data_IF_029301724151
#
_entry.id   IF_029301724151
#
_cell.length_a   1.000
_cell.length_b   1.000
_cell.length_c   1.000
_cell.angle_alpha   90.00
_cell.angle_beta   90.00
_cell.angle_gamma   90.00
#
_symmetry.space_group_name_H-M   'P 1'
#
loop_
_entity.id
_entity.type
_entity.pdbx_description
1 polymer ?
#
# COMPACT_ATOMS: atom_id res chain seq x y z
N UNK A 1 -69.11 4.69 -45.61
CA UNK A 1 -68.51 5.65 -45.74
C UNK A 1 -68.22 6.44 -46.79
N UNK A 2 -68.71 7.16 -47.38
CA UNK A 2 -68.41 7.35 -48.75
C UNK A 2 -67.39 8.06 -48.98
N UNK A 3 -66.45 7.99 -50.36
CA UNK A 3 -65.22 8.49 -50.60
C UNK A 3 -65.73 9.79 -51.16
N UNK A 4 -65.34 10.91 -50.28
CA UNK A 4 -65.55 11.83 -50.21
C UNK A 4 -64.18 12.71 -51.71
N UNK A 5 -64.43 12.82 -52.65
CA UNK A 5 -63.53 13.32 -54.01
C UNK A 5 -63.13 14.50 -53.22
N UNK A 6 -62.14 15.29 -53.41
CA UNK A 6 -61.85 16.09 -53.16
C UNK A 6 -62.63 17.62 -53.70
N UNK A 7 -63.06 18.36 -53.47
CA UNK A 7 -63.37 19.50 -53.96
C UNK A 7 -62.12 20.43 -55.09
N UNK A 8 -62.67 20.78 -56.02
CA UNK A 8 -61.76 22.01 -57.04
C UNK A 8 -61.56 22.93 -56.19
N UNK A 9 -60.63 23.31 -56.68
CA UNK A 9 -60.27 24.88 -55.80
C UNK A 9 -61.47 25.95 -56.18
N UNK A 10 -61.90 25.61 -57.59
CA UNK A 10 -63.40 27.16 -57.90
C UNK A 10 -64.64 26.47 -56.84
N UNK A 11 -64.83 25.18 -56.55
CA UNK A 11 -65.94 24.77 -55.46
C UNK A 11 -65.81 25.22 -54.39
N UNK A 12 -64.30 24.87 -54.19
CA UNK A 12 -64.06 25.13 -52.25
C UNK A 12 -64.51 27.00 -52.08
N UNK A 13 -63.94 27.49 -53.21
CA UNK A 13 -63.83 28.85 -53.29
C UNK A 13 -65.38 29.25 -53.05
N UNK A 14 -66.63 28.85 -53.83
CA UNK A 14 -67.44 29.48 -53.79
C UNK A 14 -68.27 28.78 -52.49
N UNK A 15 -68.36 27.55 -51.91
CA UNK A 15 -68.42 26.97 -51.04
C UNK A 15 -68.04 27.98 -49.77
N UNK A 16 -66.84 28.13 -50.16
CA UNK A 16 -66.04 29.47 -48.92
C UNK A 16 -67.00 30.57 -48.62
N UNK A 17 -66.97 31.18 -49.59
CA UNK A 17 -68.00 32.26 -50.18
C UNK A 17 -69.24 32.34 -49.12
N UNK A 18 -70.02 30.95 -49.56
CA UNK A 18 -71.40 30.96 -49.46
C UNK A 18 -71.50 30.72 -47.52
N UNK A 19 -70.39 30.40 -46.88
CA UNK A 19 -70.13 29.86 -45.77
C UNK A 19 -70.13 31.12 -44.96
N UNK A 20 -69.00 31.91 -45.59
CA UNK A 20 -68.29 33.47 -45.26
C UNK A 20 -69.90 34.49 -44.95
N UNK A 21 -70.67 33.84 -45.89
CA UNK A 21 -71.80 35.27 -46.16
C UNK A 21 -72.96 35.47 -45.03
N UNK A 22 -72.82 34.36 -43.98
CA UNK A 22 -73.49 34.39 -42.34
C UNK A 22 -71.98 35.10 -41.05
N UNK A 23 -72.79 35.24 -40.36
CA UNK A 23 -71.78 35.77 -38.79
C UNK A 23 -71.25 34.38 -38.51
N UNK A 24 -72.37 33.41 -38.37
CA UNK A 24 -72.56 32.48 -38.24
C UNK A 24 -71.57 31.23 -38.30
N UNK A 25 -71.10 31.33 -39.93
CA UNK A 25 -70.21 30.53 -41.18
C UNK A 25 -68.91 31.48 -40.89
N UNK A 26 -68.77 32.36 -40.75
CA UNK A 26 -67.20 33.00 -40.29
C UNK A 26 -66.65 32.74 -38.87
N UNK A 27 -67.61 32.51 -37.95
CA UNK A 27 -67.23 32.21 -36.86
C UNK A 27 -67.21 30.63 -37.07
N UNK A 28 -67.72 29.88 -37.47
CA UNK A 28 -67.41 28.25 -38.21
C UNK A 28 -66.02 28.03 -38.55
N UNK A 29 -65.89 28.69 -39.58
CA UNK A 29 -64.92 28.80 -40.51
C UNK A 29 -62.99 29.37 -39.67
N UNK A 30 -63.54 30.30 -38.65
CA UNK A 30 -62.58 30.75 -38.01
C UNK A 30 -62.44 29.90 -36.75
N UNK A 31 -63.26 28.67 -36.26
CA UNK A 31 -63.03 27.30 -35.28
C UNK A 31 -62.39 26.43 -35.77
N UNK A 32 -62.96 26.23 -37.37
CA UNK A 32 -62.40 24.96 -37.68
C UNK A 32 -60.62 25.10 -38.12
N UNK A 33 -60.59 26.04 -38.48
CA UNK A 33 -59.42 26.65 -38.93
C UNK A 33 -58.25 26.54 -37.98
N UNK A 34 -58.70 26.93 -36.92
CA UNK A 34 -58.12 27.34 -35.20
C UNK A 34 -57.96 25.43 -35.26
N UNK A 35 -59.14 24.35 -35.11
CA UNK A 35 -58.79 22.80 -34.65
C UNK A 35 -57.64 22.37 -35.75
N UNK A 36 -57.63 22.86 -37.35
CA UNK A 36 -57.24 22.21 -37.94
C UNK A 36 -56.03 22.32 -37.82
N UNK A 37 -55.57 23.73 -37.50
CA UNK A 37 -53.72 23.83 -36.41
C UNK A 37 -53.57 23.65 -35.77
N UNK A 38 -54.56 23.51 -34.39
CA UNK A 38 -53.90 22.50 -33.38
C UNK A 38 -53.98 21.28 -33.31
N UNK A 39 -54.11 20.51 -34.55
CA UNK A 39 -53.94 19.13 -34.99
C UNK A 39 -52.63 18.86 -35.66
N UNK A 40 -52.50 19.69 -36.36
CA UNK A 40 -51.15 19.84 -37.14
C UNK A 40 -49.80 20.12 -35.78
N UNK A 41 -50.31 21.17 -35.13
CA UNK A 41 -49.19 21.36 -34.05
C UNK A 41 -48.45 20.37 -33.29
N UNK A 42 -50.16 19.76 -32.50
CA UNK A 42 -49.67 18.72 -31.69
C UNK A 42 -48.99 17.61 -32.45
N UNK A 43 -49.13 17.41 -33.82
CA UNK A 43 -48.72 16.32 -34.66
C UNK A 43 -47.32 16.67 -34.55
N UNK A 44 -46.56 17.70 -34.94
CA UNK A 44 -45.65 18.25 -35.01
C UNK A 44 -44.83 17.85 -33.80
N UNK A 45 -45.14 18.57 -32.72
CA UNK A 45 -44.60 18.09 -30.88
C UNK A 45 -44.44 16.77 -30.99
N UNK A 46 -45.20 16.07 -31.03
CA UNK A 46 -45.17 14.50 -31.39
C UNK A 46 -43.84 13.86 -31.71
N UNK A 47 -43.73 14.51 -33.16
CA UNK A 47 -43.05 13.58 -33.81
C UNK A 47 -41.04 14.81 -33.52
N UNK A 48 -41.22 15.60 -33.21
CA UNK A 48 -39.83 16.39 -32.48
C UNK A 48 -39.80 15.69 -30.89
N UNK A 49 -40.56 15.33 -30.45
CA UNK A 49 -40.56 14.64 -29.31
C UNK A 49 -39.85 13.47 -29.15
N UNK A 50 -40.53 12.26 -30.08
CA UNK A 50 -39.96 11.16 -30.82
C UNK A 50 -38.47 11.29 -31.41
N UNK A 51 -38.35 12.56 -32.31
CA UNK A 51 -36.91 12.10 -32.87
C UNK A 51 -35.94 12.96 -31.30
N UNK A 52 -36.05 13.23 -30.85
CA UNK A 52 -35.30 13.97 -29.60
C UNK A 52 -35.26 12.53 -28.79
N UNK A 53 -35.86 12.16 -28.95
CA UNK A 53 -36.22 10.36 -27.74
C UNK A 53 -34.80 9.49 -28.98
N UNK A 54 -35.25 9.70 -29.71
CA UNK A 54 -34.31 8.90 -30.89
C UNK A 54 -32.85 9.53 -30.79
N UNK A 55 -32.43 10.67 -30.74
CA UNK A 55 -31.13 11.17 -30.57
C UNK A 55 -30.52 10.92 -29.05
N UNK A 56 -31.49 10.97 -28.40
CA UNK A 56 -31.00 11.00 -27.29
C UNK A 56 -30.51 9.63 -27.22
N UNK A 57 -31.15 8.41 -27.32
CA UNK A 57 -30.68 6.74 -27.23
C UNK A 57 -29.85 6.59 -27.91
N UNK A 58 -29.60 7.49 -28.85
CA UNK A 58 -28.48 7.52 -30.06
C UNK A 58 -27.02 7.61 -28.91
N UNK A 59 -27.15 8.94 -28.80
CA UNK A 59 -26.35 9.28 -27.87
C UNK A 59 -25.68 8.26 -26.78
N UNK A 60 -26.37 7.96 -26.05
CA UNK A 60 -26.41 7.07 -25.16
C UNK A 60 -26.02 5.89 -25.61
N UNK A 61 -25.99 5.38 -26.70
CA UNK A 61 -25.35 3.75 -27.60
C UNK A 61 -23.70 4.43 -27.90
N UNK A 62 -23.39 5.47 -28.46
CA UNK A 62 -22.16 5.90 -28.60
C UNK A 62 -21.41 6.24 -26.93
N UNK A 63 -22.06 6.98 -26.51
CA UNK A 63 -21.16 7.09 -25.36
C UNK A 63 -20.90 5.37 -24.39
N UNK A 64 -21.69 4.65 -24.17
CA UNK A 64 -21.67 3.53 -23.51
C UNK A 64 -20.20 2.58 -24.14
N UNK A 65 -20.50 2.44 -25.50
CA UNK A 65 -19.69 1.98 -26.87
C UNK A 65 -18.01 2.41 -26.79
N UNK A 66 -18.42 3.84 -26.15
CA UNK A 66 -16.84 4.48 -26.12
C UNK A 66 -16.27 4.87 -24.60
N UNK A 67 -16.85 4.12 -23.58
CA UNK A 67 -16.75 3.72 -22.44
C UNK A 67 -15.94 1.79 -22.69
N UNK A 68 -16.91 1.23 -23.31
CA UNK A 68 -15.74 0.13 -23.46
C UNK A 68 -15.15 -0.33 -23.72
N UNK A 69 -14.61 0.84 -25.26
CA UNK A 69 -13.53 0.72 -26.35
C UNK A 69 -12.37 1.65 -25.19
N UNK A 70 -12.83 2.31 -24.17
CA UNK A 70 -11.78 2.67 -23.16
C UNK A 70 -11.39 1.67 -22.49
N UNK A 71 -12.21 1.37 -21.26
CA UNK A 71 -12.30 -0.30 -20.77
C UNK A 71 -11.69 -0.87 -21.17
N UNK A 72 -11.27 -1.40 -22.63
CA UNK A 72 -10.80 -2.44 -23.46
C UNK A 72 -9.48 -2.12 -23.67
N UNK A 73 -9.13 -0.57 -24.11
CA UNK A 73 -7.91 0.20 -24.13
C UNK A 73 -6.84 0.11 -22.50
N UNK A 74 -8.15 0.13 -21.38
CA UNK A 74 -7.00 -0.47 -20.14
C UNK A 74 -6.40 -1.62 -19.75
N UNK A 75 -7.72 -2.34 -20.24
CA UNK A 75 -7.29 -4.13 -19.42
C UNK A 75 -6.23 -4.10 -20.69
N UNK A 76 -6.01 -4.04 -22.04
CA UNK A 76 -4.93 -4.04 -22.92
C UNK A 76 -3.38 -3.63 -22.24
N UNK A 77 -3.61 -2.12 -21.05
CA UNK A 77 -2.34 -1.90 -21.09
C UNK A 77 -2.31 -2.08 -19.78
N UNK A 78 -2.70 -2.75 -18.83
CA UNK A 78 -2.55 -3.71 -17.83
C UNK A 78 -2.31 -4.83 -18.08
N UNK A 79 -3.03 -5.84 -19.46
CA UNK A 79 -2.04 -7.03 -20.16
C UNK A 79 -0.70 -6.97 -20.42
N UNK A 80 -0.37 -5.68 -21.30
CA UNK A 80 1.14 -5.15 -21.11
C UNK A 80 1.80 -5.16 -20.13
N UNK A 81 1.03 -4.76 -19.01
CA UNK A 81 2.11 -4.10 -17.77
C UNK A 81 2.24 -5.86 -17.40
N UNK A 82 1.66 -6.26 -16.90
CA UNK A 82 1.51 -8.04 -16.50
C UNK A 82 2.62 -8.55 -17.20
N UNK A 83 2.66 -8.63 -18.86
CA UNK A 83 3.67 -9.24 -19.63
C UNK A 83 5.47 -8.75 -19.34
N UNK A 84 5.00 -7.41 -19.06
CA UNK A 84 6.56 -7.03 -19.19
C UNK A 84 6.90 -7.33 -17.43
N UNK A 85 6.69 -7.03 -16.02
CA UNK A 85 6.56 -7.26 -14.69
C UNK A 85 7.13 -8.85 -14.91
N UNK A 86 6.47 -10.49 -16.20
CA UNK A 86 6.11 -11.20 -16.11
C UNK A 86 7.54 -11.73 -16.58
N UNK A 87 8.16 -10.55 -17.73
CA UNK A 87 9.73 -10.68 -18.74
C UNK A 87 10.62 -10.60 -17.23
N UNK A 88 10.37 -9.55 -16.57
CA UNK A 88 11.51 -8.80 -15.90
C UNK A 88 11.82 -10.09 -14.52
N UNK A 89 10.31 -10.31 -13.70
CA UNK A 89 10.80 -11.83 -13.16
C UNK A 89 11.09 -13.22 -14.01
N UNK A 90 11.05 -13.48 -14.71
CA UNK A 90 11.82 -14.35 -15.44
C UNK A 90 13.27 -14.20 -15.76
N UNK A 91 13.39 -12.51 -15.98
CA UNK A 91 14.56 -12.35 -16.26
C UNK A 91 15.83 -11.98 -14.71
N UNK A 92 15.08 -12.10 -13.54
CA UNK A 92 15.37 -12.36 -12.10
C UNK A 92 16.30 -13.73 -11.60
N UNK A 93 15.50 -15.13 -12.89
CA UNK A 93 16.24 -16.24 -12.95
C UNK A 93 16.80 -16.33 -13.82
N UNK A 94 18.70 -16.93 -13.60
CA UNK A 94 19.47 -17.11 -14.21
C UNK A 94 19.04 -18.25 -15.23
N UNK A 95 18.94 -18.12 -17.24
CA UNK A 95 18.48 -19.56 -17.57
C UNK A 95 19.97 -20.08 -17.73
N UNK A 96 19.08 -21.36 -17.11
CA UNK A 96 19.56 -23.03 -17.48
C UNK A 96 21.47 -23.12 -17.11
N UNK A 97 20.86 -23.85 -16.01
CA UNK A 97 21.85 -24.78 -15.30
C UNK A 97 22.64 -23.86 -13.85
N UNK A 98 21.61 -24.66 -12.38
CA UNK A 98 22.17 -24.18 -11.02
C UNK A 98 21.14 -23.32 -10.31
N UNK A 99 19.89 -23.73 -9.74
CA UNK A 99 19.34 -23.26 -8.98
C UNK A 99 20.63 -22.48 -7.91
N UNK A 100 20.11 -21.36 -7.16
CA UNK A 100 20.89 -20.96 -6.08
C UNK A 100 21.63 -19.79 -6.37
N UNK A 101 21.82 -18.77 -7.12
CA UNK A 101 22.55 -17.54 -7.33
C UNK A 101 22.23 -16.37 -6.11
N UNK A 102 21.15 -16.65 -5.81
CA UNK A 102 20.33 -16.12 -4.10
C UNK A 102 20.41 -17.18 -2.67
N UNK A 103 20.26 -18.06 -3.26
CA UNK A 103 20.38 -19.13 -2.45
C UNK A 103 21.86 -19.34 -1.87
N UNK A 104 22.64 -19.18 -3.00
CA UNK A 104 24.37 -19.23 -2.57
C UNK A 104 24.69 -18.19 -1.82
N UNK A 105 24.24 -16.70 -1.99
CA UNK A 105 24.47 -16.16 -1.48
C UNK A 105 23.88 -15.47 -0.10
N UNK A 106 22.90 -15.75 -0.03
CA UNK A 106 22.00 -15.93 1.66
C UNK A 106 23.16 -17.21 2.25
N UNK A 107 23.62 -18.43 1.89
CA UNK A 107 23.92 -19.57 2.59
C UNK A 107 25.15 -19.07 3.01
N UNK A 108 25.91 -18.72 1.57
CA UNK A 108 27.55 -18.08 2.08
C UNK A 108 27.15 -16.92 3.17
N UNK A 109 26.48 -15.81 3.28
CA UNK A 109 25.85 -14.93 4.04
C UNK A 109 25.65 -15.57 5.41
N UNK A 110 24.87 -16.53 5.84
CA UNK A 110 25.29 -17.51 7.13
C UNK A 110 26.21 -18.05 7.98
N UNK A 111 26.86 -18.31 6.50
CA UNK A 111 28.27 -19.24 6.78
C UNK A 111 29.08 -18.27 7.29
N UNK A 112 28.85 -16.83 7.40
CA UNK A 112 29.79 -15.59 7.07
C UNK A 112 29.23 -15.32 8.68
N UNK A 113 27.82 -15.06 8.79
CA UNK A 113 27.57 -14.74 10.65
C UNK A 113 28.15 -15.97 11.27
N UNK A 114 27.77 -17.34 10.90
CA UNK A 114 28.24 -18.40 11.59
C UNK A 114 29.68 -18.34 12.10
N UNK A 115 30.36 -18.61 11.24
CA UNK A 115 31.99 -18.41 11.25
C UNK A 115 32.61 -16.87 12.21
N UNK A 116 31.79 -15.54 11.67
CA UNK A 116 32.07 -15.09 12.50
C UNK A 116 31.89 -14.47 14.15
N UNK A 117 30.25 -15.53 14.40
CA UNK A 117 29.93 -15.60 15.85
C UNK A 117 31.26 -16.30 16.42
N UNK A 118 31.34 -17.29 15.74
CA UNK A 118 32.67 -18.81 16.43
C UNK A 118 34.20 -17.96 16.69
N UNK A 119 34.21 -17.35 15.61
CA UNK A 119 35.31 -16.35 15.82
C UNK A 119 35.63 -15.37 17.47
N UNK A 120 34.43 -14.93 17.14
CA UNK A 120 33.79 -14.21 18.66
C UNK A 120 34.13 -14.74 20.14
N UNK A 121 33.40 -16.20 19.80
CA UNK A 121 33.56 -16.76 21.19
C UNK A 121 35.15 -17.27 21.50
N UNK A 122 35.70 -17.89 20.47
CA UNK A 122 37.37 -18.01 20.71
C UNK A 122 37.87 -16.60 21.22
N UNK A 123 37.96 -15.63 20.45
CA UNK A 123 38.65 -14.09 20.96
C UNK A 123 37.96 -13.85 22.93
N UNK A 124 36.88 -14.08 22.74
CA UNK A 124 36.65 -13.82 23.99
C UNK A 124 37.13 -14.80 25.17
N UNK A 125 37.01 -15.81 24.79
CA UNK A 125 37.33 -17.29 25.54
C UNK A 125 38.92 -17.12 25.69
N UNK A 126 39.87 -16.52 24.91
CA UNK A 126 40.84 -15.95 24.63
C UNK A 126 41.19 -14.61 25.91
N UNK A 127 40.63 -13.78 25.62
CA UNK A 127 40.58 -12.65 26.63
C UNK A 127 40.02 -13.31 28.24
N UNK A 128 39.30 -14.29 28.59
CA UNK A 128 39.27 -15.04 29.54
C UNK A 128 40.62 -15.41 30.12
N UNK A 129 41.15 -16.22 29.29
CA UNK A 129 42.45 -16.39 29.50
C UNK A 129 43.51 -15.98 29.98
N UNK A 130 43.62 -14.93 29.34
CA UNK A 130 44.17 -13.51 29.66
C UNK A 130 44.07 -13.05 31.12
N UNK A 131 43.32 -12.94 31.47
CA UNK A 131 42.75 -12.09 32.89
C UNK A 131 43.75 -13.37 34.09
N UNK A 132 43.01 -14.95 33.52
CA UNK A 132 43.70 -15.99 34.27
C UNK A 132 45.26 -15.74 33.98
N UNK A 133 45.86 -15.53 33.68
CA UNK A 133 47.16 -15.65 33.26
C UNK A 133 47.88 -14.35 33.95
N UNK A 134 47.18 -12.94 34.07
CA UNK A 134 47.34 -11.64 34.83
C UNK A 134 46.98 -12.08 36.12
N UNK A 135 46.29 -12.90 36.24
CA UNK A 135 46.12 -12.94 37.49
C UNK A 135 46.94 -13.75 38.42
N UNK A 136 47.53 -14.77 37.65
CA UNK A 136 48.70 -15.71 38.42
C UNK A 136 49.77 -14.91 37.94
N UNK A 137 50.76 -13.61 37.36
CA UNK A 137 51.30 -13.16 37.03
C UNK A 137 51.59 -12.39 38.08
N UNK A 138 50.24 -11.47 38.29
CA UNK A 138 50.35 -10.43 39.89
C UNK A 138 50.42 -11.17 41.25
N UNK A 139 50.12 -12.40 41.46
CA UNK A 139 50.34 -13.38 42.66
C UNK A 139 52.00 -13.53 42.27
N UNK A 140 52.48 -13.94 41.28
CA UNK A 140 53.85 -14.48 40.92
C UNK A 140 54.83 -13.16 41.58
N UNK A 141 54.53 -12.24 41.98
CA UNK A 141 55.36 -10.73 41.88
C UNK A 141 55.42 -10.04 40.86
N UNK A 142 54.68 -10.34 39.71
CA UNK A 142 55.04 -9.24 38.94
C UNK A 142 54.54 -8.04 39.16
N UNK A 143 55.49 -6.88 38.16
CA UNK A 143 54.69 -5.45 38.01
C UNK A 143 53.10 -5.07 38.46
N UNK A 144 52.41 -4.71 39.44
CA UNK A 144 50.99 -4.59 39.54
C UNK A 144 50.35 -3.75 38.59
N UNK A 145 51.22 -2.82 37.91
CA UNK A 145 50.66 -1.59 36.81
C UNK A 145 50.61 -2.16 35.77
N UNK A 146 51.93 -3.13 35.19
CA UNK A 146 51.38 -4.11 33.50
C UNK A 146 50.40 -4.86 34.13
N UNK A 147 50.03 -5.84 35.10
CA UNK A 147 48.75 -6.67 35.57
C UNK A 147 47.79 -6.21 35.21
N UNK A 148 47.28 -4.39 35.81
CA UNK A 148 46.40 -4.11 35.59
C UNK A 148 46.41 -3.49 34.06
N UNK A 149 47.38 -2.98 33.08
CA UNK A 149 47.14 -2.51 32.62
C UNK A 149 46.28 -3.69 31.05
N UNK A 150 47.10 -4.91 31.33
CA UNK A 150 46.45 -6.30 30.75
C UNK A 150 44.85 -6.48 30.71
N UNK A 151 44.82 -6.04 32.34
CA UNK A 151 42.94 -6.45 32.99
C UNK A 151 42.53 -5.24 32.04
N UNK A 152 42.66 -4.03 31.89
CA UNK A 152 41.83 -2.94 31.18
C UNK A 152 41.80 -3.04 29.85
N UNK A 153 43.21 -3.67 29.01
CA UNK A 153 42.84 -4.63 27.98
C UNK A 153 42.17 -5.54 27.22
N UNK A 154 42.01 -6.55 28.12
CA UNK A 154 41.13 -8.15 28.23
C UNK A 154 39.81 -7.17 28.33
N UNK A 155 39.11 -5.55 29.14
CA UNK A 155 37.79 -5.58 29.67
C UNK A 155 37.18 -4.67 27.88
N UNK A 156 38.73 -3.96 27.53
CA UNK A 156 38.12 -3.70 25.61
C UNK A 156 38.03 -4.43 25.23
N UNK A 157 38.54 -5.66 24.83
CA UNK A 157 38.21 -6.60 24.48
C UNK A 157 36.18 -7.12 24.50
N UNK A 158 36.47 -7.66 25.87
CA UNK A 158 34.97 -7.72 26.12
C UNK A 158 33.98 -7.02 25.28
N UNK A 159 34.08 -5.58 25.74
CA UNK A 159 33.32 -4.84 25.23
C UNK A 159 33.48 -4.56 23.48
N UNK A 160 34.36 -4.76 22.94
CA UNK A 160 34.47 -4.53 21.58
C UNK A 160 33.61 -5.47 20.95
N UNK A 161 33.46 -6.66 21.53
CA UNK A 161 32.91 -7.85 20.95
C UNK A 161 31.33 -8.03 21.59
N UNK A 162 30.71 -6.87 22.53
CA UNK A 162 29.86 -7.06 22.50
C UNK A 162 28.80 -6.22 21.40
N UNK A 163 29.67 -5.17 20.78
CA UNK A 163 28.80 -4.62 19.51
C UNK A 163 28.79 -5.59 18.32
N UNK A 164 29.66 -6.62 18.12
CA UNK A 164 29.39 -7.98 17.29
C UNK A 164 28.11 -8.84 17.54
N UNK A 165 27.63 -8.73 18.73
CA UNK A 165 26.22 -9.46 18.84
C UNK A 165 25.36 -8.80 18.37
N UNK A 166 25.65 -7.16 18.47
CA UNK A 166 24.13 -6.68 17.25
C UNK A 166 24.71 -6.52 16.30
N UNK A 167 25.72 -6.79 15.74
CA UNK A 167 25.87 -6.84 14.30
C UNK A 167 25.69 -8.37 13.64
N UNK A 168 25.65 -9.20 14.60
CA UNK A 168 25.06 -10.71 14.04
C UNK A 168 23.75 -10.62 13.54
N UNK A 169 22.65 -10.29 15.00
CA UNK A 169 21.77 -9.93 14.97
C UNK A 169 20.80 -9.14 13.64
N UNK A 170 21.81 -7.67 13.50
CA UNK A 170 21.19 -7.25 11.79
C UNK A 170 21.44 -7.67 11.28
N UNK A 171 22.30 -8.50 10.49
CA UNK A 171 23.35 -9.28 9.72
C UNK A 171 21.85 -10.30 9.51
N UNK A 172 21.68 -11.11 10.28
CA UNK A 172 20.72 -12.32 10.36
C UNK A 172 19.19 -11.93 9.92
N UNK A 173 18.80 -10.97 10.66
CA UNK A 173 17.44 -9.94 10.12
C UNK A 173 17.78 -9.91 8.39
N UNK A 174 18.67 -9.44 7.77
CA UNK A 174 18.27 -9.01 6.47
C UNK A 174 18.45 -10.48 5.92
N UNK A 175 19.55 -11.58 6.21
CA UNK A 175 19.57 -13.02 5.52
C UNK A 175 18.17 -13.20 5.23
N UNK A 176 17.23 -12.97 6.50
CA UNK A 176 16.14 -13.78 6.64
C UNK A 176 14.67 -12.81 6.03
N UNK A 177 15.12 -11.67 5.97
CA UNK A 177 14.26 -10.59 4.62
C UNK A 177 14.72 -11.31 3.13
N UNK A 178 16.01 -11.53 2.77
CA UNK A 178 16.31 -12.13 1.58
C UNK A 178 15.65 -13.00 1.28
N UNK A 179 15.80 -14.18 1.93
CA UNK A 179 14.98 -15.83 2.09
C UNK A 179 13.44 -15.10 1.91
N UNK A 180 12.72 -14.37 2.39
CA UNK A 180 11.04 -14.08 2.10
C UNK A 180 11.23 -13.68 1.05
N UNK A 181 11.94 -12.41 0.06
CA UNK A 181 11.31 -12.01 -0.86
C UNK A 181 12.03 -13.14 -1.86
N UNK A 182 12.91 -14.17 -1.70
CA UNK A 182 13.00 -15.26 -2.73
C UNK A 182 11.75 -16.33 -3.05
N UNK A 183 11.03 -16.55 -1.35
CA UNK A 183 9.87 -17.21 -1.27
C UNK A 183 8.93 -16.58 -2.45
N UNK A 184 8.44 -15.17 -2.08
CA UNK A 184 7.43 -14.65 -3.10
C UNK A 184 7.77 -14.56 -4.62
N UNK A 185 9.36 -14.21 -4.64
CA UNK A 185 9.49 -14.27 -5.87
C UNK A 185 9.44 -15.93 -6.73
N UNK A 186 9.99 -16.59 -6.20
CA UNK A 186 9.14 -18.21 -6.23
C UNK A 186 7.79 -18.52 -6.56
N UNK A 187 7.21 -18.03 -5.60
CA UNK A 187 5.84 -18.13 -5.77
C UNK A 187 5.32 -17.57 -6.54
N UNK A 188 5.28 -15.93 -7.23
CA UNK A 188 4.97 -15.29 -8.06
C UNK A 188 5.32 -15.70 -9.61
N UNK A 189 6.20 -16.49 -9.60
CA UNK A 189 7.05 -17.18 -10.91
C UNK A 189 5.68 -19.02 -10.95
N UNK A 190 5.06 -19.38 -9.98
CA UNK A 190 4.71 -20.79 -9.51
C UNK A 190 3.05 -20.42 -9.98
N UNK A 191 2.62 -19.02 -9.77
CA UNK A 191 0.95 -18.52 -9.75
C UNK A 191 0.70 -18.11 -11.39
N UNK A 192 2.15 -17.70 -12.38
CA UNK A 192 2.09 -17.00 -13.60
C UNK A 192 2.55 -18.50 -14.42
N UNK A 193 2.62 -19.51 -14.28
CA UNK A 193 3.26 -20.59 -15.00
C UNK A 193 3.98 -20.08 -16.48
N UNK A 194 5.07 -19.83 -15.84
CA UNK A 194 6.08 -18.86 -16.81
C UNK A 194 6.71 -20.60 -17.29
N UNK A 195 6.61 -20.75 -18.41
CA UNK A 195 6.57 -21.91 -18.89
C UNK A 195 8.26 -22.66 -18.66
N UNK A 196 8.30 -23.65 -17.59
CA UNK A 196 9.73 -24.53 -17.83
C UNK A 196 10.09 -25.19 -16.26
N UNK A 197 8.40 -24.87 -15.47
CA UNK A 197 8.54 -24.97 -14.14
C UNK A 197 7.28 -25.81 -13.50
N UNK A 198 8.30 -27.24 -12.93
CA UNK A 198 7.48 -28.23 -12.33
C UNK A 198 7.33 -27.72 -11.08
N UNK A 199 6.63 -27.30 -9.81
CA UNK A 199 6.19 -26.47 -8.52
C UNK A 199 6.85 -27.78 -8.02
N UNK A 200 8.47 -27.56 -7.63
CA UNK A 200 8.98 -28.26 -6.12
C UNK A 200 8.18 -27.24 -5.21
N UNK A 201 7.13 -27.85 -4.10
CA UNK A 201 6.58 -27.23 -3.01
C UNK A 201 8.00 -26.92 -1.86
N UNK A 202 8.38 -25.89 -1.93
CA UNK A 202 9.60 -25.86 -0.50
C UNK A 202 8.27 -26.09 1.09
N UNK A 203 8.55 -26.98 1.35
CA UNK A 203 8.11 -26.87 2.63
C UNK A 203 8.14 -25.48 2.85
N UNK A 204 6.95 -24.79 3.99
CA UNK A 204 6.99 -23.68 4.57
C UNK A 204 8.39 -24.10 5.75
N UNK A 205 9.32 -23.14 5.83
CA UNK A 205 9.84 -23.61 7.17
C UNK A 205 9.15 -22.65 8.84
N UNK A 206 8.03 -23.87 9.01
CA UNK A 206 7.35 -23.30 10.56
C UNK A 206 8.69 -23.43 11.76
N UNK A 207 8.85 -22.00 12.38
CA UNK A 207 9.25 -22.14 13.05
C UNK A 207 8.87 -22.67 14.62
N UNK A 208 9.56 -23.54 14.55
CA UNK A 208 8.64 -24.82 15.46
C UNK A 208 9.24 -24.27 17.21
N UNK A 209 9.66 -23.71 16.99
CA UNK A 209 10.65 -23.29 18.47
C UNK A 209 9.48 -22.87 19.22
N UNK A 210 9.34 -22.53 20.40
CA UNK A 210 8.33 -22.57 21.49
C UNK A 210 8.40 -20.93 21.98
N UNK A 211 9.52 -20.02 21.45
CA UNK A 211 9.45 -18.86 21.24
C UNK A 211 9.04 -17.83 20.47
N UNK A 212 8.81 -18.83 19.22
CA UNK A 212 8.68 -18.32 17.66
C UNK A 212 7.66 -16.72 17.34
N UNK A 213 6.72 -17.01 18.52
CA UNK A 213 5.50 -15.84 18.61
C UNK A 213 5.99 -14.74 19.29
N UNK A 214 7.42 -14.87 19.56
CA UNK A 214 8.35 -13.99 20.48
C UNK A 214 9.46 -12.96 19.82
N UNK A 215 9.19 -13.39 18.01
CA UNK A 215 10.17 -12.66 17.23
C UNK A 215 9.30 -11.42 16.57
N UNK A 216 8.23 -11.04 17.06
CA UNK A 216 7.99 -9.55 16.92
C UNK A 216 8.58 -8.97 17.12
N UNK A 217 9.28 -7.96 15.82
CA UNK A 217 9.80 -6.56 15.98
C UNK A 217 9.38 -5.95 16.28
N UNK A 218 10.33 -4.38 17.20
CA UNK A 218 9.68 -3.38 17.93
C UNK A 218 8.49 -3.36 17.18
N UNK A 219 7.41 -2.89 17.96
CA UNK A 219 6.16 -2.74 17.91
C UNK A 219 5.78 -1.31 17.80
N UNK A 220 4.83 -1.15 17.07
CA UNK A 220 4.78 0.73 16.96
C UNK A 220 3.88 1.12 18.26
N UNK A 221 3.41 0.48 19.14
CA UNK A 221 3.22 0.64 20.36
C UNK A 221 4.77 0.63 20.88
N UNK A 222 5.58 1.84 21.20
CA UNK A 222 6.98 1.75 21.51
C UNK A 222 6.65 1.37 22.87
N UNK A 223 7.86 0.87 23.60
CA UNK A 223 7.84 0.23 25.25
C UNK A 223 7.65 2.20 26.00
N UNK A 224 7.34 2.61 27.28
CA UNK A 224 7.42 3.56 27.45
C UNK A 224 8.75 3.03 27.95
N UNK A 225 9.57 4.19 27.68
CA UNK A 225 10.93 4.45 28.63
C UNK A 225 10.83 4.54 30.33
N UNK A 226 9.50 4.66 30.86
CA UNK A 226 9.29 5.11 32.00
C UNK A 226 9.00 3.44 32.84
N UNK A 227 8.39 2.65 32.18
CA UNK A 227 8.48 0.64 33.00
C UNK A 227 9.85 -0.06 32.53
N UNK A 228 10.44 0.77 31.76
CA UNK A 228 11.82 0.26 31.55
C UNK A 228 12.51 0.81 32.67
N UNK A 229 12.88 2.07 32.94
CA UNK A 229 13.22 2.80 34.39
C UNK A 229 12.68 2.10 35.30
N UNK A 230 11.57 1.65 35.61
CA UNK A 230 10.62 0.99 36.93
C UNK A 230 11.32 -0.42 36.91
N UNK A 231 11.75 -1.27 35.75
CA UNK A 231 12.03 -2.08 35.67
C UNK A 231 13.71 -2.32 36.35
N UNK A 232 14.67 -1.20 36.47
CA UNK A 232 15.90 -1.23 36.21
C UNK A 232 15.61 -0.74 37.69
N UNK A 233 14.91 0.24 37.85
CA UNK A 233 14.94 0.62 39.56
C UNK A 233 14.40 -0.73 40.56
N UNK A 234 13.48 -1.18 40.30
CA UNK A 234 13.25 -2.41 40.58
C UNK A 234 14.08 -3.49 42.02
N UNK A 235 15.72 -3.18 41.46
CA UNK A 235 16.41 -3.96 42.28
C UNK A 235 17.34 -3.36 43.29
N UNK A 236 16.47 -1.61 43.60
CA UNK A 236 17.21 -1.18 44.65
C UNK A 236 15.58 -0.43 45.32
N UNK A 237 15.37 -1.15 46.74
CA UNK A 237 14.67 -0.21 47.51
C UNK A 237 15.43 -0.39 48.63
N UNK A 238 15.29 0.51 49.57
CA UNK A 238 13.73 1.24 50.10
C UNK A 238 13.85 2.85 50.21
N UNK A 239 12.70 2.98 50.08
CA UNK A 239 11.87 4.50 50.34
C UNK A 239 12.30 5.56 51.57
N UNK A 240 11.94 6.61 51.90
CA UNK A 240 11.05 7.28 52.13
C UNK A 240 10.28 8.49 52.00
N UNK A 241 9.25 8.87 52.08
CA UNK A 241 8.47 9.69 52.76
C UNK A 241 7.49 10.39 51.75
N UNK A 242 6.46 10.54 51.91
CA UNK A 242 4.91 11.24 51.21
C UNK A 242 4.83 12.31 52.17
N UNK A 243 3.90 13.53 50.93
CA UNK A 243 2.77 14.15 51.76
C UNK A 243 2.26 15.74 50.29
N UNK A 244 1.61 15.80 49.98
CA UNK A 244 0.27 16.31 50.07
C UNK A 244 -0.02 16.73 48.82
N UNK A 245 -1.90 16.43 48.14
CA UNK A 245 -1.96 16.90 46.89
C UNK A 245 -2.68 18.48 47.32
N UNK A 246 -2.50 19.11 46.35
CA UNK A 246 -3.05 20.64 45.87
C UNK A 246 -4.83 20.44 44.93
N UNK A 247 -5.83 20.42 45.25
CA UNK A 247 -7.14 20.66 44.38
C UNK A 247 -6.98 21.43 43.36
N UNK A 248 -8.18 21.62 43.19
CA UNK A 248 -8.26 21.59 41.38
C UNK A 248 -8.46 23.21 41.15
N UNK A 249 -8.53 23.74 39.57
CA UNK A 249 -9.27 24.43 38.76
C UNK A 249 -9.26 25.63 38.64
N UNK A 250 -9.09 26.39 37.35
CA UNK A 250 -10.16 26.32 36.76
C UNK A 250 -10.14 25.99 35.05
N UNK A 251 -10.77 25.81 34.43
CA UNK A 251 -10.97 25.81 32.54
C UNK A 251 -11.56 27.52 31.85
N UNK A 252 -10.53 27.66 30.87
CA UNK A 252 -10.70 28.47 30.29
C UNK A 252 -10.67 28.03 28.88
N UNK A 253 -11.13 28.13 27.63
CA UNK A 253 -12.10 28.13 26.85
C UNK A 253 -11.34 28.21 25.00
N UNK A 254 -11.82 27.24 24.44
CA UNK A 254 -12.10 27.89 23.04
C UNK A 254 -11.09 27.72 21.83
N UNK A 255 -11.23 26.49 21.20
CA UNK A 255 -11.36 26.26 19.74
C UNK A 255 -10.51 27.09 18.44
N UNK A 256 -9.59 26.92 17.46
CA UNK A 256 -9.53 27.01 16.42
C UNK A 256 -8.15 26.39 15.68
N UNK A 257 -8.77 25.20 14.75
CA UNK A 257 -7.31 24.56 14.50
C UNK A 257 -6.62 25.52 13.56
N UNK A 258 -4.89 25.43 13.18
CA UNK A 258 -4.47 25.29 12.08
C UNK A 258 -3.31 24.32 11.38
N UNK A 259 -3.95 23.94 10.54
CA UNK A 259 -3.17 23.38 9.42
C UNK A 259 -1.95 21.93 9.28
N UNK A 260 -1.92 22.06 8.08
CA UNK A 260 -0.81 20.59 8.48
C UNK A 260 0.13 20.62 7.44
N UNK A 261 1.31 20.09 7.90
CA UNK A 261 2.76 20.11 7.85
C UNK A 261 3.75 21.10 7.42
N UNK A 262 4.73 21.71 8.65
CA UNK A 262 5.74 22.60 8.71
C UNK A 262 6.91 22.20 7.77
N UNK A 263 6.76 22.65 6.67
CA UNK A 263 7.74 22.00 5.72
C UNK A 263 9.53 22.57 6.27
N UNK A 264 9.55 23.35 7.46
CA UNK A 264 10.66 23.44 7.76
C UNK A 264 11.20 22.68 8.75
N UNK A 265 10.43 21.56 8.79
CA UNK A 265 10.85 20.51 9.77
C UNK A 265 11.76 19.20 9.30
N UNK A 266 10.71 19.58 7.76
CA UNK A 266 11.73 18.16 6.86
C UNK A 266 12.94 18.36 6.28
N UNK A 267 13.08 19.72 6.18
CA UNK A 267 14.51 20.13 5.77
C UNK A 267 15.44 19.84 6.40
N UNK A 268 15.52 19.60 8.07
CA UNK A 268 15.98 20.14 9.09
C UNK A 268 16.95 18.59 9.50
N UNK A 269 16.03 17.92 8.61
CA UNK A 269 17.06 16.11 8.92
C UNK A 269 17.55 15.50 8.07
N UNK A 270 18.09 16.49 7.06
CA UNK A 270 19.06 15.93 5.55
C UNK A 270 20.35 16.58 5.81
N UNK A 271 20.31 17.86 7.20
CA UNK A 271 22.01 18.12 6.98
C UNK A 271 22.75 17.54 8.39
#
# INVERSE_FOLDING_TARGET
>A
MGIIRGLSEEEYTALFDRIAASSQGVAFLREHARRAGETGQAQLEVALREMRALYSQQASLYQTAGRAEALRGELMEMAASIEQARREIAALRPKETGNNRLDIATNELDAIVSTTERASIEILQSAERLMEVAGRLKRGGADPDLCADIENEVTNIFTACSFQDLTGQRTSKVVNALRYVEQRVNAMIAIWNIEGVKPTTPEEPEDKRPDAHLLGGPRSDGVDQNEVDALMSGFATPAPAAKPPSSPAPASAVDEPPNPLDQSEIDNLFD
#
